data_IF_701138405268
#
_entry.id   IF_701138405268
#
_cell.length_a   1.000
_cell.length_b   1.000
_cell.length_c   1.000
_cell.angle_alpha   90.00
_cell.angle_beta   90.00
_cell.angle_gamma   90.00
#
_symmetry.space_group_name_H-M   'P 1'
#
loop_
_entity.id
_entity.type
_entity.pdbx_description
1 polymer ?
#
# COMPACT_ATOMS: atom_id res chain seq x y z
N UNK A 1 -6.78 2.01 -3.53
CA UNK A 1 -5.88 1.01 -2.85
C UNK A 1 -4.56 2.36 -2.01
N UNK A 2 -5.04 3.43 -2.64
CA UNK A 2 -4.51 5.08 -1.84
C UNK A 2 -5.61 4.98 -0.20
N UNK A 3 -6.61 4.97 -0.34
CA UNK A 3 -7.56 5.53 0.54
C UNK A 3 -7.01 4.27 1.40
N UNK A 4 -7.12 2.88 1.48
CA UNK A 4 -6.47 1.86 2.27
C UNK A 4 -5.32 1.74 2.83
N UNK A 5 -4.20 2.91 2.53
CA UNK A 5 -2.53 3.08 2.40
C UNK A 5 -2.77 4.18 3.55
N UNK A 6 -4.27 5.11 3.11
CA UNK A 6 -4.19 6.20 3.94
C UNK A 6 -4.73 5.93 5.70
N UNK A 7 -5.98 4.98 5.51
CA UNK A 7 -6.42 4.51 6.72
C UNK A 7 -5.02 3.77 7.28
N UNK A 8 -4.53 2.50 6.82
CA UNK A 8 -3.55 1.91 7.19
C UNK A 8 -2.32 2.85 8.05
N UNK A 9 -2.50 4.04 7.35
CA UNK A 9 -1.20 4.96 8.20
C UNK A 9 -1.35 5.53 9.09
N UNK A 10 -3.28 5.79 9.07
CA UNK A 10 -3.72 6.40 10.28
C UNK A 10 -3.83 5.62 11.68
N UNK A 11 -4.47 4.58 11.39
CA UNK A 11 -4.03 3.00 12.26
C UNK A 11 -3.03 2.91 13.19
N UNK A 12 -1.84 3.53 12.37
CA UNK A 12 -0.45 2.92 13.28
C UNK A 12 -0.47 4.59 13.84
N UNK A 13 -0.46 5.34 13.14
CA UNK A 13 -0.15 6.91 14.25
C UNK A 13 -1.52 6.40 15.13
N UNK A 14 -2.20 6.36 15.09
CA UNK A 14 -3.37 6.18 16.49
C UNK A 14 -2.49 4.89 17.55
N UNK A 15 -2.03 4.06 16.82
CA UNK A 15 -1.35 2.78 17.66
C UNK A 15 -0.03 2.87 18.50
N UNK A 16 0.40 4.27 17.52
CA UNK A 16 2.05 4.81 18.38
C UNK A 16 1.86 5.46 19.29
N UNK A 17 0.23 6.32 19.34
CA UNK A 17 0.12 7.33 20.37
C UNK A 17 -0.18 6.24 21.53
N UNK A 18 -1.29 5.15 21.16
CA UNK A 18 -1.10 4.67 22.94
C UNK A 18 0.26 4.00 23.66
N UNK A 19 1.03 3.37 22.82
CA UNK A 19 1.88 2.68 22.94
C UNK A 19 2.93 3.56 23.70
N UNK A 20 3.47 5.03 22.98
CA UNK A 20 4.15 5.63 23.92
C UNK A 20 3.22 6.22 25.29
N UNK A 21 2.53 5.96 25.62
CA UNK A 21 1.04 6.22 26.79
C UNK A 21 1.43 5.05 27.72
N UNK A 22 1.02 3.97 26.87
CA UNK A 22 1.70 2.55 27.78
C UNK A 22 2.79 2.60 27.91
N UNK A 23 3.70 2.87 27.68
CA UNK A 23 5.64 2.73 28.03
C UNK A 23 5.59 3.92 29.11
N UNK A 24 5.64 5.35 28.52
CA UNK A 24 5.07 5.98 29.98
C UNK A 24 4.59 5.90 31.25
N UNK A 25 3.41 4.90 30.93
CA UNK A 25 3.49 4.61 32.33
C UNK A 25 3.76 3.63 33.07
N UNK A 26 4.66 3.05 32.41
CA UNK A 26 5.80 1.55 32.84
C UNK A 26 6.54 2.21 33.69
N UNK A 27 7.46 3.52 32.78
CA UNK A 27 8.41 4.07 33.32
C UNK A 27 7.79 4.95 34.73
N UNK A 28 6.71 5.71 34.74
CA UNK A 28 6.38 6.28 35.71
C UNK A 28 6.32 4.80 37.33
N UNK A 29 5.56 3.72 36.64
CA UNK A 29 5.34 2.65 37.89
C UNK A 29 7.12 2.42 38.27
N UNK A 30 8.19 2.37 37.28
CA UNK A 30 9.45 2.23 37.74
C UNK A 30 10.05 3.01 39.01
N UNK A 31 9.89 4.33 38.85
CA UNK A 31 10.18 5.54 40.05
C UNK A 31 9.67 5.42 41.02
N UNK A 32 8.57 5.11 41.31
CA UNK A 32 7.67 5.05 42.44
C UNK A 32 8.35 4.90 43.82
N UNK A 33 8.41 5.85 45.16
CA UNK A 33 9.23 5.54 45.77
C UNK A 33 8.82 4.21 46.86
N UNK A 34 9.61 4.01 47.99
CA UNK A 34 9.68 3.12 49.20
C UNK A 34 9.29 1.86 48.83
N UNK A 35 8.23 1.50 49.19
CA UNK A 35 7.67 -0.40 49.13
C UNK A 35 6.41 -0.27 47.89
N UNK A 36 5.94 1.06 46.91
CA UNK A 36 4.94 0.64 45.92
C UNK A 36 5.81 -0.10 44.70
N UNK A 37 6.76 -0.50 45.07
CA UNK A 37 6.98 -2.27 43.82
C UNK A 37 6.09 -2.61 43.57
N UNK A 38 5.13 -2.79 42.06
CA UNK A 38 4.02 -2.99 41.76
C UNK A 38 4.21 -4.01 40.78
N UNK A 39 4.34 -4.98 41.46
CA UNK A 39 4.38 -6.27 40.76
C UNK A 39 2.76 -6.99 40.42
N UNK A 40 2.17 -5.30 40.11
CA UNK A 40 0.40 -5.96 40.24
C UNK A 40 0.01 -6.17 38.62
N UNK A 41 -1.26 -6.55 38.82
CA UNK A 41 -1.84 -7.01 37.79
C UNK A 41 -1.83 -6.16 36.62
N UNK A 42 -2.02 -4.64 37.41
CA UNK A 42 -1.92 -3.22 36.46
C UNK A 42 -0.82 -3.55 35.56
N UNK A 43 0.48 -3.54 36.21
CA UNK A 43 2.14 -3.81 35.45
C UNK A 43 2.02 -5.13 34.62
N UNK A 44 1.63 -6.37 34.87
CA UNK A 44 1.53 -6.75 33.98
C UNK A 44 0.92 -6.57 32.63
N UNK A 45 -0.37 -6.25 32.85
CA UNK A 45 -1.32 -5.53 31.59
C UNK A 45 -0.76 -4.09 30.75
N UNK A 46 -0.16 -4.17 31.58
CA UNK A 46 0.99 -2.65 30.71
C UNK A 46 1.76 -3.08 29.82
N UNK A 47 2.77 -4.39 30.53
CA UNK A 47 3.44 -5.08 30.25
C UNK A 47 2.76 -5.66 28.30
N UNK A 48 1.80 -6.34 28.99
CA UNK A 48 1.29 -7.28 27.89
C UNK A 48 0.57 -6.19 26.91
N UNK A 49 -0.04 -5.20 27.34
CA UNK A 49 -0.45 -4.16 26.06
C UNK A 49 0.48 -3.44 25.30
N UNK A 50 1.80 -3.50 25.84
CA UNK A 50 3.18 -2.50 24.76
C UNK A 50 3.31 -3.91 24.20
N UNK A 51 3.30 -5.26 24.39
CA UNK A 51 3.56 -6.10 23.53
C UNK A 51 2.79 -6.44 22.20
N UNK A 52 1.36 -6.45 22.72
CA UNK A 52 0.13 -6.58 21.82
C UNK A 52 0.30 -5.29 20.83
N UNK A 53 0.57 -3.82 21.25
CA UNK A 53 0.31 -2.72 20.16
C UNK A 53 1.74 -3.11 19.41
N UNK A 54 3.05 -3.44 19.90
CA UNK A 54 3.87 -3.29 18.90
C UNK A 54 3.92 -4.53 17.85
N UNK A 55 3.21 -5.71 18.46
CA UNK A 55 3.25 -6.58 17.01
C UNK A 55 1.79 -5.97 16.44
N UNK A 56 0.72 -5.79 16.60
CA UNK A 56 0.17 -5.11 15.70
C UNK A 56 0.47 -3.87 15.12
N UNK A 57 1.61 -3.06 15.38
CA UNK A 57 2.14 -1.88 14.69
C UNK A 57 2.95 -2.74 13.92
N UNK A 58 3.58 -3.43 14.15
CA UNK A 58 4.45 -4.34 12.79
C UNK A 58 3.71 -5.39 12.08
N UNK A 59 2.76 -5.82 12.06
CA UNK A 59 1.63 -6.33 11.47
C UNK A 59 1.05 -4.82 10.43
N UNK A 60 0.72 -4.02 10.77
CA UNK A 60 -0.05 -3.07 10.04
C UNK A 60 1.30 -2.37 9.27
N UNK A 61 2.27 -2.38 9.88
CA UNK A 61 3.33 -1.44 8.51
C UNK A 61 3.78 -2.48 7.45
N UNK A 62 3.35 -4.12 7.86
CA UNK A 62 4.27 -5.23 6.83
C UNK A 62 3.05 -5.28 6.07
N UNK A 63 1.51 -5.04 6.39
CA UNK A 63 0.50 -5.02 5.49
C UNK A 63 0.48 -3.55 4.39
N UNK A 64 0.64 -2.61 5.14
CA UNK A 64 1.47 -1.34 4.57
C UNK A 64 2.54 -1.24 3.41
N UNK A 65 3.51 -2.26 3.59
CA UNK A 65 4.18 -2.30 2.47
C UNK A 65 3.91 -3.34 0.84
N UNK A 66 2.66 -4.37 1.30
CA UNK A 66 1.88 -5.00 0.43
C UNK A 66 1.21 -4.18 0.25
N UNK A 67 0.47 -3.20 0.86
CA UNK A 67 -0.25 -2.50 -0.24
C UNK A 67 0.33 -1.63 -0.98
N UNK A 68 1.69 -0.66 -1.05
CA UNK A 68 2.22 -0.27 -2.20
C UNK A 68 2.98 -0.83 -2.79
N UNK A 69 3.60 -2.24 -2.78
CA UNK A 69 3.98 -3.26 -3.71
C UNK A 69 3.05 -3.39 -5.10
N UNK A 70 1.58 -3.64 -4.25
CA UNK A 70 0.79 -3.80 -4.73
C UNK A 70 0.29 -2.44 -6.00
N UNK A 71 -0.11 -1.56 -5.11
CA UNK A 71 0.16 -0.54 -6.12
C UNK A 71 1.09 -0.11 -7.01
N UNK A 72 2.08 -0.08 -6.56
CA UNK A 72 3.04 -0.21 -8.16
C UNK A 72 2.83 -1.22 -8.67
N UNK A 73 2.66 -2.30 -8.29
CA UNK A 73 2.63 -3.70 -9.48
C UNK A 73 1.27 -2.88 -10.73
N UNK A 74 0.23 -2.28 -9.82
CA UNK A 74 -0.84 -2.06 -10.85
C UNK A 74 -0.65 -0.89 -11.86
N UNK A 75 0.09 0.23 -11.37
CA UNK A 75 0.48 0.92 -12.15
C UNK A 75 1.48 0.84 -13.54
N UNK A 76 2.16 -0.29 -12.79
CA UNK A 76 3.18 -0.60 -13.86
C UNK A 76 2.49 -1.31 -15.07
N UNK A 77 1.85 -2.33 -14.79
CA UNK A 77 0.78 -2.88 -15.48
C UNK A 77 -0.19 -2.12 -16.24
N UNK A 78 -0.65 -0.36 -15.77
CA UNK A 78 -1.31 0.44 -16.75
C UNK A 78 -0.28 0.95 -17.86
N UNK A 79 0.63 1.06 -17.52
CA UNK A 79 1.37 1.45 -19.02
C UNK A 79 1.97 0.57 -19.36
N UNK A 80 2.02 -0.97 -19.11
CA UNK A 80 2.55 -1.48 -20.31
C UNK A 80 1.23 -1.52 -20.87
N UNK A 81 -0.21 -1.84 -20.68
CA UNK A 81 -1.48 -1.60 -21.46
C UNK A 81 -1.83 -0.61 -22.26
N UNK A 82 -1.31 0.47 -21.73
CA UNK A 82 -1.67 1.87 -22.63
C UNK A 82 -0.32 1.96 -23.37
N UNK A 83 0.54 1.20 -23.35
CA UNK A 83 1.84 1.15 -24.85
C UNK A 83 1.52 0.30 -25.72
N UNK A 84 0.91 -1.14 -25.42
CA UNK A 84 -0.20 -2.40 -26.60
C UNK A 84 -1.18 -1.06 -26.99
N UNK A 85 -2.22 -0.78 -26.39
CA UNK A 85 -3.02 -0.17 -27.06
C UNK A 85 -2.87 1.26 -28.08
N UNK A 86 -1.70 1.35 -27.93
CA UNK A 86 -1.10 2.93 -28.96
C UNK A 86 -0.38 1.79 -30.03
N UNK A 87 0.28 0.90 -29.34
CA UNK A 87 0.72 0.07 -30.74
C UNK A 87 -0.29 -0.48 -31.58
N UNK A 88 -1.17 -1.23 -31.04
CA UNK A 88 -2.03 -1.46 -31.63
C UNK A 88 -3.12 -0.60 -32.66
N UNK A 89 -3.57 0.65 -32.32
CA UNK A 89 -4.03 1.50 -32.59
C UNK A 89 -3.38 1.96 -33.76
N UNK A 90 -1.79 2.37 -33.98
CA UNK A 90 -0.78 2.42 -34.93
C UNK A 90 -1.09 1.83 -35.85
N UNK A 91 -0.92 0.46 -35.79
CA UNK A 91 -0.98 -0.98 -36.67
C UNK A 91 -2.77 -1.01 -37.52
N UNK A 92 -3.14 -1.06 -36.58
CA UNK A 92 -4.71 -0.60 -37.64
C UNK A 92 -5.06 0.58 -38.34
N UNK A 93 -4.29 1.56 -37.70
CA UNK A 93 -4.44 2.72 -38.75
C UNK A 93 -3.44 2.72 -39.78
N UNK A 94 -2.07 1.90 -39.96
CA UNK A 94 -1.91 1.55 -41.04
C UNK A 94 -1.91 0.08 -42.31
N UNK A 95 -2.99 -0.59 -41.27
CA UNK A 95 -3.17 -1.71 -42.60
C UNK A 95 -5.15 -0.61 -42.62
N UNK A 96 -6.00 -0.43 -42.26
CA UNK A 96 -7.22 0.06 -42.56
C UNK A 96 -7.09 1.63 -43.27
N UNK A 97 -6.34 2.26 -42.92
CA UNK A 97 -6.18 3.75 -43.87
C UNK A 97 -5.02 4.14 -44.79
N UNK A 98 -3.80 3.18 -44.39
CA UNK A 98 -2.96 3.71 -45.04
C UNK A 98 -3.01 2.27 -46.40
N UNK A 99 -2.71 1.00 -45.82
CA UNK A 99 -2.56 -0.21 -47.02
C UNK A 99 -3.85 -0.31 -47.62
N UNK A 100 -5.29 -0.35 -46.87
CA UNK A 100 -6.70 -0.59 -48.08
C UNK A 100 -7.12 0.90 -48.79
N UNK A 101 -6.40 2.09 -48.29
CA UNK A 101 -6.87 3.18 -49.24
C UNK A 101 -5.62 3.15 -50.43
N UNK A 102 -4.64 2.66 -49.90
CA UNK A 102 -3.50 2.56 -51.18
C UNK A 102 -4.47 1.03 -52.65
N UNK A 103 -4.91 0.25 -51.42
CA UNK A 103 -5.42 -0.87 -52.38
C UNK A 103 -6.55 -0.39 -53.37
N UNK A 104 -7.61 0.46 -52.95
CA UNK A 104 -8.73 1.20 -53.44
C UNK A 104 -8.38 1.73 -54.82
N UNK A 105 -7.28 2.19 -54.82
CA UNK A 105 -6.74 3.57 -55.57
C UNK A 105 -5.97 2.63 -56.73
N UNK A 106 -5.65 1.35 -56.59
CA UNK A 106 -5.47 0.42 -57.74
C UNK A 106 -6.73 0.23 -58.56
N UNK A 107 -6.77 0.56 -59.64
CA UNK A 107 -7.33 0.50 -60.63
C UNK A 107 -6.87 -1.01 -61.63
N UNK A 108 -7.16 -1.98 -61.69
CA UNK A 108 -6.68 -2.94 -62.23
C UNK A 108 -7.21 -3.52 -63.66
N UNK A 109 -7.39 -2.58 -64.70
CA UNK A 109 -7.86 -2.77 -65.85
C UNK A 109 -7.69 -3.66 -66.19
N UNK A 110 -9.23 -5.24 -65.65
CA UNK A 110 -9.22 -6.56 -66.41
C UNK A 110 -8.95 -6.71 -67.89
N UNK A 111 -8.17 -7.23 -68.74
CA UNK A 111 -8.37 -7.35 -70.31
C UNK A 111 -9.08 -8.65 -70.17
#
# INVERSE_FOLDING_TARGET
>A
MEDMISEINKSIKDKEGALRLAGTRIDLRKVRPNIELCRDAAEYRLIQEVEEITTDVAELRHRLKLAHDSLKALCRRQLDLEEEIQIKAATLFIDEVQCMGMRESLQINAY
#
